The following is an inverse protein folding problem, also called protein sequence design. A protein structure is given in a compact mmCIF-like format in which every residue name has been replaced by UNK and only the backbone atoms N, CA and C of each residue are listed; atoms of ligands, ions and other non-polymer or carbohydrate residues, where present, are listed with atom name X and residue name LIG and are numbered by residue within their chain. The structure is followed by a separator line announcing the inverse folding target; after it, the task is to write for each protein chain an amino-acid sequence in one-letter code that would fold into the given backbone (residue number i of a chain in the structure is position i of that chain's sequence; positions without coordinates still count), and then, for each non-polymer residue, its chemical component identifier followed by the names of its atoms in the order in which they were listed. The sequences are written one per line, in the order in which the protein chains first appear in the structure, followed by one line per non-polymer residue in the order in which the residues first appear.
data_IF_813935330954
#
_entry.id   IF_813935330954
#
_cell.length_a   1.000
_cell.length_b   1.000
_cell.length_c   1.000
_cell.angle_alpha   90.00
_cell.angle_beta   90.00
_cell.angle_gamma   90.00
#
_symmetry.space_group_name_H-M   'P 1'
#
loop_
_entity.id
_entity.type
_entity.pdbx_description
1 polymer ?
#
# COMPACT_ATOMS: atom_id res chain seq x y z
N UNK A 1 -2.35 -4.24 -30.17
CA UNK A 1 -2.13 -4.02 -29.36
C UNK A 1 -2.52 -5.66 -28.79
N UNK A 2 -3.58 -6.39 -29.55
CA UNK A 2 -3.97 -7.72 -29.35
C UNK A 2 -2.55 -8.37 -30.38
N UNK A 3 -2.46 -8.23 -31.45
CA UNK A 3 -0.96 -8.94 -32.39
C UNK A 3 0.29 -9.32 -31.22
N UNK A 4 0.66 -7.72 -30.57
CA UNK A 4 1.72 -8.14 -29.72
C UNK A 4 1.75 -8.50 -28.52
N UNK A 5 0.06 -8.42 -27.53
CA UNK A 5 -0.51 -9.45 -26.32
C UNK A 5 -0.10 -11.10 -26.85
N UNK A 6 -0.48 -11.47 -28.44
CA UNK A 6 -0.68 -12.78 -28.28
C UNK A 6 0.94 -12.69 -28.62
N UNK A 7 1.86 -12.22 -28.99
CA UNK A 7 3.36 -12.60 -29.94
C UNK A 7 4.04 -12.81 -28.15
N UNK A 8 3.70 -11.64 -27.20
CA UNK A 8 4.00 -11.80 -25.57
C UNK A 8 3.95 -13.12 -25.10
N UNK A 9 2.24 -13.46 -25.05
CA UNK A 9 2.30 -14.82 -24.80
C UNK A 9 2.10 -16.31 -25.02
N UNK A 10 3.07 -15.86 -26.49
CA UNK A 10 3.68 -17.31 -26.74
C UNK A 10 5.14 -17.42 -26.41
N UNK A 11 5.34 -16.19 -26.28
CA UNK A 11 7.30 -15.99 -26.12
C UNK A 11 7.56 -16.63 -24.13
N UNK A 12 6.13 -16.01 -23.26
CA UNK A 12 6.31 -15.90 -21.99
C UNK A 12 5.69 -17.43 -21.49
N UNK A 13 5.45 -18.68 -22.23
CA UNK A 13 4.82 -19.33 -21.20
C UNK A 13 5.29 -19.73 -20.01
N UNK A 14 6.47 -19.33 -19.24
CA UNK A 14 6.98 -19.75 -17.94
C UNK A 14 7.14 -18.25 -17.46
N UNK A 15 6.54 -16.89 -17.75
CA UNK A 15 7.08 -15.75 -16.82
C UNK A 15 6.42 -16.26 -15.70
N UNK A 16 6.52 -16.15 -15.01
CA UNK A 16 5.37 -16.10 -13.38
C UNK A 16 4.94 -15.08 -12.86
N UNK A 17 3.55 -14.56 -13.08
CA UNK A 17 3.60 -13.37 -12.97
C UNK A 17 3.44 -12.97 -11.48
N UNK A 18 4.55 -11.55 -11.73
CA UNK A 18 4.53 -10.57 -10.00
C UNK A 18 3.55 -9.54 -9.78
N UNK A 19 3.10 -9.86 -8.85
CA UNK A 19 1.84 -8.76 -8.12
C UNK A 19 2.61 -7.41 -8.66
N UNK A 20 4.16 -7.14 -8.68
CA UNK A 20 4.76 -5.95 -7.84
C UNK A 20 5.24 -5.89 -10.01
N UNK A 21 4.81 -4.17 -9.82
CA UNK A 21 4.76 -3.86 -11.44
C UNK A 21 5.81 -2.39 -11.17
N UNK A 22 6.68 -2.43 -11.62
CA UNK A 22 7.76 -1.11 -11.28
C UNK A 22 7.37 -0.26 -12.51
N UNK A 23 6.55 0.81 -11.67
CA UNK A 23 6.51 2.10 -12.61
C UNK A 23 7.83 3.02 -13.26
N UNK A 24 8.69 3.33 -11.91
CA UNK A 24 9.75 3.49 -12.13
C UNK A 24 10.83 3.08 -11.07
N UNK A 25 11.75 2.32 -11.18
CA UNK A 25 12.71 1.32 -10.63
C UNK A 25 13.84 1.96 -10.01
N UNK A 26 14.46 3.08 -10.81
CA UNK A 26 15.43 3.95 -10.49
C UNK A 26 15.23 5.26 -9.32
N UNK A 27 15.84 5.65 -8.67
CA UNK A 27 15.74 6.97 -7.60
C UNK A 27 17.05 6.56 -6.78
N UNK A 28 17.16 7.68 -6.17
CA UNK A 28 18.10 7.19 -4.83
C UNK A 28 17.15 7.76 -3.37
N UNK A 29 15.79 7.78 -3.67
CA UNK A 29 15.06 7.64 -2.46
C UNK A 29 15.16 6.81 -1.80
N UNK A 30 13.84 6.47 -1.15
CA UNK A 30 13.44 5.10 -0.47
C UNK A 30 12.33 4.63 -1.41
N UNK A 31 12.29 3.66 -2.14
CA UNK A 31 10.43 3.07 -2.84
C UNK A 31 9.55 3.36 -2.15
N UNK A 32 8.17 4.13 -3.04
CA UNK A 32 7.10 4.48 -2.24
C UNK A 32 6.15 2.89 -3.31
N UNK A 33 5.76 1.81 -2.31
CA UNK A 33 4.25 1.19 -2.97
C UNK A 33 3.09 1.57 -3.27
N UNK A 34 2.28 1.23 -3.94
CA UNK A 34 1.15 1.86 -4.67
C UNK A 34 0.28 0.23 -4.43
N UNK A 35 -0.87 0.08 -3.56
CA UNK A 35 -1.79 -0.94 -4.07
C UNK A 35 -2.82 -0.37 -4.98
N UNK A 36 -3.07 -1.37 -5.45
CA UNK A 36 -4.24 -1.51 -6.67
C UNK A 36 -5.26 -0.94 -6.22
N UNK A 37 -6.71 -0.05 -6.38
CA UNK A 37 -7.74 0.35 -6.40
C UNK A 37 -8.32 -1.22 -6.68
N UNK A 38 -10.01 -1.35 -6.63
CA UNK A 38 -10.85 -1.97 -7.00
C UNK A 38 -10.77 -2.33 -8.09
N UNK A 39 -10.71 -1.44 -9.15
CA UNK A 39 -10.50 -1.75 -10.39
C UNK A 39 -9.13 -2.98 -10.34
N UNK A 40 -8.46 -3.08 -9.74
CA UNK A 40 -7.19 -4.15 -9.64
C UNK A 40 -5.80 -4.14 -10.30
N UNK A 41 -6.33 -3.18 -12.21
CA UNK A 41 -4.67 -2.59 -12.55
C UNK A 41 -4.41 -1.52 -11.54
N UNK A 42 -2.99 -1.54 -12.22
CA UNK A 42 -2.27 -0.11 -11.46
C UNK A 42 -1.74 0.96 -12.42
N UNK A 43 -2.01 0.90 -14.03
CA UNK A 43 -1.34 2.45 -14.80
C UNK A 43 -1.73 3.31 -14.20
N UNK A 44 -2.95 3.39 -12.94
CA UNK A 44 -3.50 4.76 -13.13
C UNK A 44 -2.51 5.74 -12.30
N UNK A 45 -1.20 4.84 -11.57
CA UNK A 45 -0.72 5.64 -11.10
C UNK A 45 1.11 6.46 -11.84
N UNK A 46 0.41 6.25 -12.90
CA UNK A 46 1.85 6.51 -14.14
C UNK A 46 2.01 8.00 -14.05
N UNK A 47 1.05 8.78 -13.86
CA UNK A 47 1.18 10.34 -13.58
C UNK A 47 1.79 10.72 -12.53
N UNK A 48 0.97 10.08 -11.23
CA UNK A 48 1.99 10.17 -9.94
C UNK A 48 3.32 10.04 -9.75
N UNK A 49 3.62 9.18 -10.42
CA UNK A 49 5.23 8.59 -10.50
C UNK A 49 5.94 10.11 -11.09
N UNK A 50 5.52 10.15 -12.34
CA UNK A 50 5.95 11.37 -13.03
C UNK A 50 6.05 12.57 -12.14
N UNK A 51 5.40 12.79 -11.55
CA UNK A 51 4.90 13.81 -10.56
C UNK A 51 6.35 14.04 -9.09
N UNK A 52 6.29 12.95 -8.53
CA UNK A 52 6.90 12.83 -7.29
C UNK A 52 8.71 13.01 -7.60
N UNK A 53 8.73 13.09 -9.08
CA UNK A 53 10.19 13.43 -9.41
C UNK A 53 10.93 12.31 -9.76
N UNK A 54 12.15 12.40 -10.69
CA UNK A 54 12.88 11.35 -10.83
C UNK A 54 14.05 10.76 -10.13
N UNK A 55 14.06 11.02 -8.80
CA UNK A 55 14.71 10.64 -7.18
C UNK A 55 13.97 9.67 -6.84
N UNK A 56 12.35 9.33 -7.12
CA UNK A 56 11.33 8.80 -6.07
C UNK A 56 11.27 7.51 -7.16
N UNK A 57 11.88 6.28 -6.43
CA UNK A 57 11.02 5.18 -6.85
C UNK A 57 9.52 4.58 -6.48
N UNK A 58 8.93 4.41 -7.68
CA UNK A 58 7.59 3.53 -7.68
C UNK A 58 7.07 2.31 -8.14
N UNK A 59 6.88 1.39 -7.18
CA UNK A 59 6.58 0.08 -7.43
C UNK A 59 5.06 0.46 -7.28
N UNK A 60 4.12 -0.55 -7.88
CA UNK A 60 2.70 -0.91 -7.93
C UNK A 60 2.10 -2.53 -7.57
N UNK A 61 1.39 -2.79 -6.39
CA UNK A 61 1.03 -4.24 -6.31
C UNK A 61 -0.27 -4.33 -7.14
N UNK A 62 -0.54 -4.75 -7.91
CA UNK A 62 -1.33 -5.10 -9.01
C UNK A 62 -1.80 -6.43 -8.47
N UNK A 63 -3.80 -6.78 -8.73
CA UNK A 63 -4.13 -7.98 -7.70
C UNK A 63 -3.87 -9.23 -8.42
N UNK A 64 -3.22 -9.78 -7.49
CA UNK A 64 -3.51 -11.46 -8.30
C UNK A 64 -4.59 -11.74 -8.72
N UNK A 65 -4.55 -12.53 -10.09
CA UNK A 65 -5.54 -12.96 -10.78
C UNK A 65 -6.71 -11.78 -11.51
N UNK A 66 -6.02 -10.64 -11.82
CA UNK A 66 -6.52 -9.62 -12.60
C UNK A 66 -6.94 -10.39 -13.38
N UNK A 67 -6.30 -10.80 -14.58
CA UNK A 67 -6.28 -11.65 -15.66
C UNK A 67 -7.15 -13.07 -15.52
N UNK A 68 -6.40 -13.61 -14.63
CA UNK A 68 -7.02 -14.85 -14.25
C UNK A 68 -7.33 -15.25 -12.63
N UNK A 69 -9.30 -15.24 -12.29
CA UNK A 69 -9.91 -15.19 -11.11
C UNK A 69 -9.58 -16.09 -10.39
N UNK A 70 -9.45 -17.95 -10.92
CA UNK A 70 -8.50 -18.43 -10.09
C UNK A 70 -7.21 -18.49 -8.74
N UNK A 71 -6.76 -17.37 -9.26
CA UNK A 71 -5.70 -16.94 -8.38
C UNK A 71 -6.17 -15.97 -7.78
N UNK A 72 -7.02 -16.03 -7.43
CA UNK A 72 -7.03 -14.73 -6.48
C UNK A 72 -7.45 -14.93 -4.89
N UNK A 73 -6.36 -13.96 -3.96
CA UNK A 73 -6.33 -14.53 -2.67
C UNK A 73 -8.02 -14.34 -1.98
N UNK A 74 -8.47 -15.22 -1.54
CA UNK A 74 -9.38 -15.57 -0.32
C UNK A 74 -9.54 -14.17 0.75
N UNK A 75 -8.74 -13.69 1.49
CA UNK A 75 -9.07 -12.82 2.22
C UNK A 75 -7.75 -11.80 2.12
N UNK A 76 -7.84 -10.80 3.00
CA UNK A 76 -7.11 -9.58 3.31
C UNK A 76 -5.45 -10.07 4.01
N UNK A 77 -5.62 -10.73 4.55
CA UNK A 77 -4.22 -11.49 5.63
C UNK A 77 -3.47 -12.31 4.58
N UNK A 78 -4.06 -13.04 3.90
CA UNK A 78 -3.28 -13.51 2.62
C UNK A 78 -2.88 -12.65 1.53
N UNK A 79 -3.41 -12.01 1.57
CA UNK A 79 -3.30 -10.81 0.28
C UNK A 79 -2.02 -9.54 0.75
N UNK A 80 -2.14 -9.12 1.68
CA UNK A 80 -0.93 -8.50 2.53
C UNK A 80 -0.08 -9.30 2.79
N UNK A 81 -0.08 -10.98 2.96
CA UNK A 81 1.37 -11.36 3.22
C UNK A 81 2.24 -11.67 1.90
N UNK A 82 1.21 -12.30 1.08
CA UNK A 82 1.54 -11.66 -0.52
C UNK A 82 2.38 -10.91 -0.88
N UNK A 83 1.72 -9.58 -0.86
CA UNK A 83 1.82 -8.52 -1.11
C UNK A 83 3.53 -8.13 -0.50
N UNK A 84 3.53 -8.17 0.54
CA UNK A 84 4.92 -8.25 1.75
C UNK A 84 6.41 -9.27 1.10
N UNK A 85 5.41 -10.17 0.64
CA UNK A 85 6.80 -10.96 0.10
C UNK A 85 7.63 -10.13 -1.10
N UNK A 86 6.51 -9.82 -2.02
CA UNK A 86 6.70 -9.10 -3.27
C UNK A 86 7.47 -7.75 -3.16
N UNK A 87 7.06 -6.80 -2.14
CA UNK A 87 7.98 -5.92 -1.78
C UNK A 87 9.20 -5.94 -0.87
N UNK A 88 9.53 -6.86 -0.42
CA UNK A 88 10.66 -7.70 -0.10
C UNK A 88 11.60 -8.24 -0.98
N UNK A 89 11.50 -7.97 -2.06
CA UNK A 89 12.05 -8.59 -3.29
C UNK A 89 13.29 -7.53 -3.54
N UNK A 90 12.73 -6.34 -3.44
CA UNK A 90 12.98 -5.10 -3.63
C UNK A 90 13.92 -4.32 -2.94
N UNK A 91 12.79 -4.44 -1.77
CA UNK A 91 13.44 -3.73 -0.31
C UNK A 91 13.16 -4.72 0.73
N UNK A 92 14.62 -5.53 1.05
CA UNK A 92 14.13 -6.40 2.11
C UNK A 92 14.08 -6.18 3.76
N UNK A 93 14.43 -5.06 3.71
CA UNK A 93 14.01 -4.54 5.36
C UNK A 93 13.26 -2.98 5.26
N UNK A 94 13.12 -2.35 6.51
CA UNK A 94 11.99 -1.43 6.52
C UNK A 94 13.11 -0.36 6.68
N UNK A 95 12.78 1.30 6.84
CA UNK A 95 11.27 1.67 7.41
C UNK A 95 10.59 1.46 5.54
N UNK A 96 9.31 1.14 5.24
CA UNK A 96 8.38 1.10 4.36
C UNK A 96 7.49 2.08 3.93
N UNK A 97 7.67 2.55 2.50
CA UNK A 97 6.70 3.62 2.21
C UNK A 97 5.04 2.93 1.74
N UNK A 98 4.21 3.20 2.37
CA UNK A 98 2.60 2.36 1.36
C UNK A 98 1.82 3.53 1.23
N UNK A 99 1.21 3.43 0.23
CA UNK A 99 0.07 4.50 -0.53
C UNK A 99 -1.02 3.43 -0.94
N UNK A 100 -2.44 3.64 -0.27
CA UNK A 100 -3.52 2.92 -0.47
C UNK A 100 -4.64 3.29 -0.67
N UNK A 101 -5.42 3.31 -1.73
CA UNK A 101 -6.45 4.13 -2.69
C UNK A 101 -7.16 3.24 -2.20
N UNK A 102 -8.94 3.44 -2.23
CA UNK A 102 -9.83 2.92 -1.84
C UNK A 102 -10.08 2.11 -1.45
N UNK A 103 -9.93 0.32 -2.08
CA UNK A 103 -10.16 -0.64 -1.50
C UNK A 103 -8.68 -1.04 -0.26
N UNK A 104 -8.12 -1.22 -1.26
CA UNK A 104 -6.87 -1.46 -0.42
C UNK A 104 -5.81 -0.77 0.85
N UNK A 105 -6.96 0.25 1.63
CA UNK A 105 -6.66 0.77 2.88
C UNK A 105 -6.91 -0.39 3.77
N UNK A 106 -7.89 -1.38 3.66
CA UNK A 106 -7.95 -2.71 4.52
C UNK A 106 -6.37 -3.72 4.38
N UNK A 107 -6.03 -3.23 3.17
CA UNK A 107 -5.03 -4.78 2.87
C UNK A 107 -3.64 -3.65 3.28
N UNK A 108 -3.58 -2.36 2.84
CA UNK A 108 -2.05 -1.51 3.76
C UNK A 108 -2.43 -2.13 5.54
N UNK A 109 -3.76 -1.92 5.83
CA UNK A 109 -3.73 -1.70 7.07
C UNK A 109 -2.63 -3.37 7.93
N UNK A 110 -3.14 -4.21 6.98
CA UNK A 110 -3.14 -5.82 7.59
C UNK A 110 -1.42 -5.50 6.91
N UNK A 111 -1.14 -5.26 6.19
CA UNK A 111 0.19 -5.02 5.76
C UNK A 111 1.24 -4.35 7.18
N UNK A 112 0.21 -3.30 7.06
CA UNK A 112 1.45 -2.69 8.55
C UNK A 112 1.22 -3.48 9.99
N UNK A 113 0.60 -4.37 10.12
CA UNK A 113 0.16 -5.04 11.36
C UNK A 113 1.00 -6.19 11.27
N UNK A 114 0.65 -7.23 10.27
CA UNK A 114 2.05 -7.99 9.35
C UNK A 114 3.49 -7.37 9.71
N UNK A 115 3.99 -6.26 9.42
CA UNK A 115 5.27 -5.51 9.71
C UNK A 115 5.72 -5.09 10.66
N UNK A 116 5.05 -4.67 11.48
CA UNK A 116 5.20 -4.45 12.90
C UNK A 116 5.34 -6.00 13.87
N UNK A 117 4.00 -6.69 13.83
CA UNK A 117 4.78 -8.50 13.86
C UNK A 117 5.91 -9.16 13.89
N UNK A 118 6.52 -8.50 12.70
CA UNK A 118 7.68 -8.75 12.06
C UNK A 118 9.27 -8.16 12.53
N UNK A 119 8.71 -7.01 13.32
CA UNK A 119 9.90 -6.26 14.37
C UNK A 119 10.16 -5.28 12.85
N UNK A 120 9.73 -5.20 11.74
CA UNK A 120 9.89 -3.91 10.54
C UNK A 120 9.04 -2.86 10.83
N UNK A 121 9.07 -1.68 10.23
CA UNK A 121 9.30 -0.64 10.20
C UNK A 121 8.35 -0.03 8.93
N UNK A 122 7.62 0.79 9.36
CA UNK A 122 7.00 1.60 8.18
C UNK A 122 6.72 3.54 8.34
N UNK A 123 7.38 4.18 7.68
CA UNK A 123 7.80 5.30 7.29
C UNK A 123 6.75 6.41 6.92
N UNK A 124 6.02 5.97 5.98
CA UNK A 124 4.96 6.41 5.02
C UNK A 124 4.04 5.51 5.25
N UNK A 125 1.87 5.55 5.70
CA UNK A 125 1.14 5.00 5.45
C UNK A 125 0.42 6.28 4.81
N UNK A 126 0.35 6.35 3.76
CA UNK A 126 -0.63 7.54 2.64
C UNK A 126 -2.32 6.95 2.63
N UNK A 127 -2.94 6.92 3.05
CA UNK A 127 -4.40 6.77 3.01
C UNK A 127 -5.08 7.63 2.16
N UNK A 128 -5.36 7.31 0.89
CA UNK A 128 -5.92 8.69 0.08
C UNK A 128 -7.44 7.89 -0.23
N UNK A 129 -8.24 9.35 0.13
CA UNK A 129 -9.49 9.39 0.04
C UNK A 129 -10.53 8.09 0.53
N UNK A 130 -9.81 7.27 1.40
CA UNK A 130 -10.83 6.32 2.04
C UNK A 130 -10.71 6.35 3.18
N UNK A 131 -11.53 5.79 3.74
CA UNK A 131 -12.20 5.29 5.08
C UNK A 131 -12.57 4.11 5.78
N UNK A 132 -12.19 3.13 6.95
CA UNK A 132 -12.53 2.20 7.14
C UNK A 132 -13.90 2.57 7.34
N UNK A 133 -14.91 1.09 7.33
CA UNK A 133 -16.10 0.87 7.15
C UNK A 133 -16.28 1.65 8.47
N UNK A 134 -17.60 2.12 8.72
CA UNK A 134 -18.14 2.64 9.92
C UNK A 134 -18.58 1.00 10.93
N UNK A 135 -18.21 0.98 11.77
CA UNK A 135 -18.86 -0.32 12.58
C UNK A 135 -20.13 -0.04 13.27
N UNK A 136 -21.25 -0.24 11.97
CA UNK A 136 -23.00 -0.32 12.37
C UNK A 136 -22.96 -0.96 13.45
N UNK A 137 -23.10 -0.29 15.11
CA UNK A 137 -23.90 -1.28 15.79
C UNK A 137 -25.01 -2.02 14.81
N UNK A 138 -24.70 -3.14 15.41
CA UNK A 138 -26.17 -4.19 14.75
C UNK A 138 -27.70 -3.38 14.84
N UNK A 139 -28.00 -3.21 14.28
CA UNK A 139 -29.36 -2.80 14.97
C UNK A 139 -30.06 -3.82 15.71
N UNK A 140 -30.17 -3.85 17.00
CA UNK A 140 -30.97 -4.87 17.42
C UNK A 140 -32.31 -5.17 17.15
N UNK A 141 -33.01 -6.03 17.43
CA UNK A 141 -34.78 -6.34 17.11
C UNK A 141 -35.16 -4.63 17.51
N UNK A 142 -35.02 -4.34 18.88
CA UNK A 142 -35.43 -3.41 19.43
C UNK A 142 -35.43 -2.54 18.83
N UNK A 143 -34.56 -2.00 18.26
CA UNK A 143 -33.72 -0.45 17.42
C UNK A 143 -34.59 -0.68 16.16
N UNK A 144 -34.81 -1.90 15.78
CA UNK A 144 -36.04 -1.93 14.54
C UNK A 144 -36.97 -1.29 15.09
N UNK A 145 -37.85 -2.27 16.33
CA UNK A 145 -38.91 -2.02 16.33
C UNK A 145 -39.62 -0.30 16.61
N UNK A 146 -38.38 0.26 17.52
CA UNK A 146 -38.57 1.17 18.13
C UNK A 146 -38.15 2.02 16.53
N UNK A 147 -37.52 2.30 15.54
CA UNK A 147 -37.78 2.54 14.62
C UNK A 147 -39.00 2.22 13.70
N UNK A 148 -39.75 1.70 13.53
CA UNK A 148 -40.74 1.60 12.90
C UNK A 148 -42.08 2.30 14.14
N UNK A 149 -42.18 2.23 15.30
CA UNK A 149 -43.09 2.89 16.12
C UNK A 149 -42.79 4.49 15.79
N UNK A 150 -41.55 4.87 15.85
CA UNK A 150 -41.34 6.85 16.02
C UNK A 150 -41.81 6.72 14.61
N UNK A 151 -41.92 5.92 13.19
CA UNK A 151 -42.17 6.33 12.15
C UNK A 151 -43.69 6.62 11.86
N UNK A 152 -44.62 5.40 12.86
CA UNK A 152 -45.82 5.51 12.59
C UNK A 152 -46.54 6.74 13.23
N UNK A 153 -45.90 6.95 14.50
CA UNK A 153 -45.96 8.47 15.48
C UNK A 153 -45.62 9.61 14.91
N UNK A 154 -44.65 9.71 13.70
CA UNK A 154 -44.54 10.69 12.76
C UNK A 154 -45.73 11.30 11.65
N UNK A 155 -46.41 9.93 11.32
CA UNK A 155 -47.12 9.81 10.08
C UNK A 155 -46.13 9.92 8.64
N UNK A 156 -44.93 9.46 8.54
CA UNK A 156 -43.67 9.44 8.16
C UNK A 156 -44.15 8.34 6.85
N UNK A 157 -44.74 8.53 5.85
CA UNK A 157 -45.17 7.86 4.81
C UNK A 157 -44.05 7.74 3.54
N UNK A 158 -42.24 8.52 4.28
CA UNK A 158 -41.19 8.50 2.98
C UNK A 158 -40.98 7.03 3.14
N UNK A 159 -41.71 5.96 3.87
CA UNK A 159 -40.94 4.47 3.36
C UNK A 159 -41.90 3.95 2.31
N UNK A 160 -43.14 4.36 2.35
CA UNK A 160 -43.68 3.90 0.78
C UNK A 160 -42.62 4.54 -0.31
N UNK A 161 -41.91 5.95 -0.16
CA UNK A 161 -40.85 5.84 -0.99
C UNK A 161 -39.83 5.48 -1.55
N UNK A 162 -39.73 4.81 0.23
CA UNK A 162 -38.18 3.92 -0.15
C UNK A 162 -38.13 2.26 -0.47
N UNK A 163 -40.05 2.06 -0.22
CA UNK A 163 -40.46 0.81 -0.65
C UNK A 163 -40.35 1.13 -2.33
N UNK A 164 -41.01 1.92 -3.31
CA UNK A 164 -41.01 2.01 -4.78
C UNK A 164 -39.27 1.78 -5.08
N UNK A 165 -38.53 3.00 -4.04
CA UNK A 165 -36.66 3.16 -4.91
C UNK A 165 -36.38 2.10 -4.49
N UNK A 166 -36.13 0.92 -3.15
CA UNK A 166 -35.71 0.39 -3.30
C UNK A 166 -36.16 -1.46 -3.60
N UNK A 167 -37.60 -1.74 -3.97
CA UNK A 167 -38.15 -2.72 -4.64
C UNK A 167 -38.63 -3.04 -5.57
N UNK A 168 -38.73 -1.85 -5.82
CA UNK A 168 -39.01 -1.26 -7.76
C UNK A 168 -38.08 -0.70 -8.40
N UNK A 169 -37.86 0.84 -8.09
CA UNK A 169 -36.75 1.31 -8.88
C UNK A 169 -35.21 0.60 -9.29
N UNK A 170 -34.46 0.19 -7.66
CA UNK A 170 -33.81 -0.30 -8.32
C UNK A 170 -33.62 -1.52 -8.26
N UNK A 171 -34.25 -2.70 -8.62
CA UNK A 171 -34.36 -3.97 -9.27
C UNK A 171 -34.34 -3.87 -10.69
N UNK A 172 -35.21 -3.08 -10.94
CA UNK A 172 -35.80 -2.53 -12.30
C UNK A 172 -34.42 -2.09 -13.02
N UNK A 173 -33.90 -1.00 -12.37
CA UNK A 173 -32.69 -0.51 -12.56
C UNK A 173 -31.68 -1.16 -12.85
N UNK A 174 -31.21 -1.79 -11.65
CA UNK A 174 -30.26 -3.01 -11.74
C UNK A 174 -30.33 -4.09 -12.91
N UNK A 175 -31.22 -4.68 -13.39
CA UNK A 175 -32.17 -5.32 -14.57
C UNK A 175 -31.61 -4.55 -15.98
N UNK A 176 -32.00 -3.39 -16.00
CA UNK A 176 -31.87 -2.56 -16.98
C UNK A 176 -30.68 -2.24 -17.29
N UNK A 177 -29.53 -2.25 -16.60
CA UNK A 177 -28.42 -1.72 -16.13
C UNK A 177 -27.67 -3.48 -17.00
N UNK A 178 -27.95 -4.60 -16.30
CA UNK A 178 -27.57 -6.04 -16.57
C UNK A 178 -27.59 -6.37 -17.99
N UNK A 179 -28.82 -5.44 -18.09
CA UNK A 179 -29.72 -6.16 -19.73
C UNK A 179 -28.62 -4.95 -20.87
N UNK A 180 -28.28 -4.07 -20.97
CA UNK A 180 -27.32 -3.00 -21.41
C UNK A 180 -26.41 -2.93 -21.35
N UNK A 181 -25.67 -2.90 -19.94
CA UNK A 181 -24.11 -3.22 -19.75
C UNK A 181 -23.46 -4.39 -20.74
N UNK A 182 -22.35 -3.83 -20.81
CA UNK A 182 -21.38 -4.92 -22.01
C UNK A 182 -20.51 -5.87 -21.14
N UNK A 183 -19.89 -7.03 -21.45
CA UNK A 183 -19.43 -7.75 -20.52
C UNK A 183 -18.27 -7.27 -19.35
N UNK A 184 -17.75 -6.27 -19.74
CA UNK A 184 -17.09 -5.85 -19.03
C UNK A 184 -17.75 -5.07 -17.49
N UNK A 185 -18.46 -4.08 -17.62
CA UNK A 185 -18.97 -3.72 -16.44
C UNK A 185 -19.93 -4.18 -15.85
N UNK A 186 -20.43 -5.47 -16.14
CA UNK A 186 -20.59 -6.98 -15.49
C UNK A 186 -19.25 -7.44 -14.34
N UNK A 187 -18.62 -7.78 -15.56
CA UNK A 187 -17.62 -8.58 -14.56
C UNK A 187 -16.83 -7.33 -13.84
N UNK A 188 -16.70 -6.11 -13.90
CA UNK A 188 -16.01 -5.14 -13.02
C UNK A 188 -17.19 -5.12 -11.55
N UNK A 189 -18.43 -5.04 -12.07
CA UNK A 189 -19.25 -5.44 -10.83
C UNK A 189 -19.35 -6.61 -9.81
N UNK A 190 -19.10 -7.72 -10.37
CA UNK A 190 -18.82 -8.93 -9.98
C UNK A 190 -17.61 -8.35 -9.03
N UNK A 191 -16.46 -8.22 -9.54
CA UNK A 191 -15.37 -7.71 -9.07
C UNK A 191 -15.45 -7.09 -7.52
N UNK A 192 -15.98 -6.11 -7.94
CA UNK A 192 -16.65 -4.86 -7.09
C UNK A 192 -17.14 -5.58 -5.55
N UNK A 193 -18.26 -7.06 -5.61
CA UNK A 193 -18.60 -7.03 -5.03
C UNK A 193 -18.10 -8.03 -3.81
N UNK A 194 -16.79 -9.08 -4.75
CA UNK A 194 -16.60 -9.62 -4.23
C UNK A 194 -15.01 -8.70 -3.00
N UNK A 195 -14.84 -7.76 -3.66
CA UNK A 195 -13.65 -7.07 -2.78
C UNK A 195 -14.61 -6.59 -1.39
N UNK A 196 -15.78 -6.10 -1.78
CA UNK A 196 -16.78 -5.70 -0.59
C UNK A 196 -16.92 -7.13 0.37
N UNK A 197 -17.38 -8.01 -0.29
CA UNK A 197 -17.26 -8.98 0.94
C UNK A 197 -16.13 -9.18 1.79
N UNK A 198 -14.59 -9.47 1.00
CA UNK A 198 -13.84 -9.57 1.81
C UNK A 198 -13.25 -8.41 2.35
N UNK A 199 -13.68 -7.55 2.34
CA UNK A 199 -13.23 -5.67 3.22
C UNK A 199 -14.54 -6.04 4.08
N UNK A 200 -15.66 -6.56 4.19
CA UNK A 200 -16.22 -6.51 5.13
C UNK A 200 -15.83 -7.48 6.21
N UNK A 201 -15.23 -8.51 5.89
CA UNK A 201 -14.99 -9.35 6.71
C UNK A 201 -13.77 -9.36 7.38
N UNK A 202 -12.95 -8.12 7.25
CA UNK A 202 -11.81 -8.10 7.69
C UNK A 202 -11.72 -6.80 8.82
N UNK A 203 -11.32 -7.58 10.38
CA UNK A 203 -11.29 -7.02 11.39
C UNK A 203 -10.20 -5.99 11.58
N UNK A 204 -10.76 -4.86 11.56
CA UNK A 204 -10.13 -3.72 12.15
C UNK A 204 -9.44 -3.61 13.42
N UNK A 205 -8.14 -3.42 13.66
CA UNK A 205 -7.43 -3.69 14.86
C UNK A 205 -6.82 -2.19 15.14
N UNK A 206 -6.45 -1.36 15.85
CA UNK A 206 -6.07 -0.05 16.44
C UNK A 206 -4.80 -0.62 16.07
N UNK A 207 -3.55 0.04 15.57
CA UNK A 207 -2.20 -0.17 15.16
C UNK A 207 -1.56 1.57 16.36
N UNK A 208 -0.08 1.27 16.70
CA UNK A 208 0.54 2.52 16.94
C UNK A 208 1.22 3.15 15.86
N UNK A 209 0.57 3.81 15.04
CA UNK A 209 1.27 4.15 13.72
C UNK A 209 0.59 5.57 13.48
N UNK A 210 1.10 6.25 13.19
CA UNK A 210 0.76 7.86 11.92
C UNK A 210 0.11 7.55 11.01
N UNK A 211 -1.29 8.37 11.00
CA UNK A 211 -1.79 7.53 9.27
C UNK A 211 -1.82 9.07 8.35
N UNK A 212 -1.19 8.99 7.48
CA UNK A 212 -1.01 10.26 6.26
C UNK A 212 -2.50 10.47 5.45
N UNK A 213 -3.50 11.34 5.90
CA UNK A 213 -4.61 10.87 5.09
C UNK A 213 -4.68 12.16 4.16
N UNK A 214 -4.86 11.71 2.87
CA UNK A 214 -4.79 12.51 1.76
C UNK A 214 -6.25 12.57 1.07
N UNK A 215 -7.67 13.60 1.46
CA UNK A 215 -8.70 13.74 1.27
C UNK A 215 -8.71 14.53 0.13
N UNK A 216 -10.29 13.99 -0.55
CA UNK A 216 -10.74 15.10 -1.55
C UNK A 216 -11.72 16.39 -1.42
N UNK A 217 -11.33 17.64 -1.94
CA UNK A 217 -12.35 18.44 -1.09
C UNK A 217 -13.59 18.76 -1.17
N UNK A 218 -14.15 18.12 -2.15
CA UNK A 218 -15.94 17.91 -2.10
C UNK A 218 -16.38 17.58 -1.73
N UNK A 219 -15.71 17.03 -0.84
CA UNK A 219 -16.89 16.02 0.67
C UNK A 219 -16.75 16.45 1.67
N UNK A 220 -15.74 17.87 2.08
CA UNK A 220 -15.52 18.22 3.13
C UNK A 220 -16.76 18.98 4.02
N UNK A 221 -17.43 19.67 2.90
CA UNK A 221 -19.04 20.18 3.38
C UNK A 221 -19.84 18.76 3.86
N UNK A 222 -19.44 17.46 3.69
CA UNK A 222 -20.39 16.25 3.94
C UNK A 222 -20.14 15.43 5.28
N UNK A 223 -20.96 15.69 6.23
CA UNK A 223 -20.90 15.37 7.54
C UNK A 223 -20.97 13.73 7.98
N UNK A 224 -21.83 13.19 6.98
CA UNK A 224 -21.74 12.07 7.38
C UNK A 224 -20.28 11.01 6.43
N UNK A 225 -19.74 11.94 5.78
CA UNK A 225 -18.73 11.54 4.72
C UNK A 225 -16.85 11.68 6.40
N UNK A 226 -17.06 12.81 6.77
CA UNK A 226 -16.02 13.00 7.50
C UNK A 226 -16.53 12.12 8.75
N UNK A 227 -17.82 11.80 9.64
CA UNK A 227 -17.79 10.87 10.38
C UNK A 227 -16.92 9.56 9.76
N UNK A 228 -17.36 8.90 9.00
CA UNK A 228 -16.81 8.13 8.45
C UNK A 228 -15.02 8.52 8.32
N UNK A 229 -14.32 9.19 7.73
CA UNK A 229 -12.93 9.71 7.88
C UNK A 229 -12.30 9.87 9.46
N UNK A 230 -12.83 10.28 10.56
CA UNK A 230 -13.09 10.55 11.88
C UNK A 230 -12.82 8.94 12.62
N UNK A 231 -12.71 8.27 11.97
CA UNK A 231 -12.63 6.49 12.69
C UNK A 231 -10.80 6.39 12.44
N UNK A 232 -10.14 6.85 11.53
CA UNK A 232 -8.77 6.97 11.56
C UNK A 232 -8.75 7.27 13.34
N UNK A 233 -8.98 8.06 13.75
CA UNK A 233 -8.32 8.46 14.75
C UNK A 233 -9.19 7.38 15.92
N UNK A 234 -9.96 6.35 15.72
CA UNK A 234 -9.73 5.47 16.82
C UNK A 234 -9.26 4.13 16.36
N UNK A 235 -8.26 4.26 15.18
CA UNK A 235 -7.35 3.42 14.44
C UNK A 235 -5.63 3.82 14.63
N UNK A 236 -5.55 4.48 14.75
CA UNK A 236 -4.04 5.15 14.34
C UNK A 236 -3.63 5.73 15.37
N UNK A 237 -2.96 5.10 16.50
CA UNK A 237 -3.24 5.69 17.86
C UNK A 237 -2.09 6.71 17.80
N UNK A 238 -1.06 6.86 17.19
CA UNK A 238 -0.05 8.07 16.74
C UNK A 238 -0.36 9.27 16.02
N UNK A 239 -1.98 9.54 15.61
CA UNK A 239 -2.91 10.11 15.01
C UNK A 239 -2.57 10.38 13.68
N UNK A 240 -3.34 11.35 13.12
CA UNK A 240 -4.21 11.00 11.28
C UNK A 240 -3.40 12.71 11.37
N UNK A 241 -2.56 12.61 10.17
CA UNK A 241 -2.24 13.71 9.27
C UNK A 241 -3.01 14.11 8.38
N UNK A 242 -4.33 14.91 8.40
CA UNK A 242 -4.78 15.00 7.44
C UNK A 242 -4.39 16.06 6.16
N UNK A 243 -4.09 16.21 5.10
CA UNK A 243 -4.01 16.95 4.18
C UNK A 243 -5.01 17.05 2.62
N UNK A 244 -5.83 17.84 2.15
CA UNK A 244 -6.84 18.65 1.36
C UNK A 244 -5.98 18.80 0.21
N UNK A 245 -6.51 17.92 -1.14
CA UNK A 245 -6.70 17.90 -2.41
C UNK A 245 -7.74 18.55 -3.46
N UNK A 246 -7.21 19.06 -4.54
CA UNK A 246 -8.29 19.46 -5.14
C UNK A 246 -8.78 17.84 -6.52
N UNK A 247 -9.83 17.84 -6.40
CA UNK A 247 -10.84 16.88 -7.48
C UNK A 247 -11.39 15.60 -6.36
N UNK A 248 -11.89 14.79 -7.57
CA UNK A 248 -12.77 14.02 -6.64
C UNK A 248 -11.95 12.43 -6.16
N UNK A 249 -12.65 11.66 -6.04
CA UNK A 249 -12.23 9.97 -5.66
C UNK A 249 -11.59 9.51 -7.01
N UNK A 250 -12.26 9.61 -7.85
CA UNK A 250 -12.56 8.88 -9.49
C UNK A 250 -11.27 9.42 -9.87
N UNK A 251 -10.87 10.84 -10.16
CA UNK A 251 -9.49 11.25 -11.13
C UNK A 251 -8.77 12.05 -10.02
N UNK A 252 -8.76 11.94 -8.69
CA UNK A 252 -7.38 11.90 -8.39
C UNK A 252 -6.01 12.19 -8.67
N UNK A 253 -5.87 10.69 -9.44
CA UNK A 253 -4.42 10.27 -10.12
C UNK A 253 -4.63 10.91 -11.43
N UNK A 254 -5.56 11.48 -12.22
CA UNK A 254 -5.30 12.30 -13.50
C UNK A 254 -5.00 13.34 -13.42
N UNK A 255 -4.41 13.79 -14.37
CA UNK A 255 -4.38 15.47 -14.69
C UNK A 255 -5.73 16.12 -14.63
N UNK A 256 -5.39 17.17 -14.40
CA UNK A 256 -4.36 17.87 -13.29
C UNK A 256 -4.18 17.80 -11.78
N UNK A 257 -5.41 16.74 -11.44
CA UNK A 257 -5.43 16.86 -9.99
C UNK A 257 -4.39 16.07 -9.05
N UNK A 258 -3.56 15.20 -9.88
CA UNK A 258 -2.46 14.66 -9.44
C UNK A 258 -1.22 15.02 -9.14
N UNK A 259 -1.08 16.25 -9.87
CA UNK A 259 -0.16 16.90 -9.35
C UNK A 259 0.15 17.64 -7.73
N UNK A 260 -1.14 18.16 -7.62
CA UNK A 260 -1.50 18.55 -6.00
C UNK A 260 -1.20 17.27 -4.93
N UNK A 261 -1.56 15.45 -5.26
CA UNK A 261 -1.43 15.00 -4.60
C UNK A 261 0.13 14.02 -4.80
N UNK A 262 0.27 14.59 -5.61
CA UNK A 262 1.56 14.10 -5.84
C UNK A 262 2.50 14.84 -5.00
N UNK A 263 2.50 16.40 -5.01
CA UNK A 263 3.28 17.33 -4.41
C UNK A 263 3.19 17.05 -2.72
N UNK A 264 1.95 16.31 -1.99
CA UNK A 264 1.62 16.27 -0.60
C UNK A 264 1.83 15.42 -0.47
N UNK A 265 2.14 14.09 -1.27
CA UNK A 265 2.66 12.90 -0.82
C UNK A 265 4.40 12.86 -0.51
N UNK A 266 4.77 13.50 -1.48
CA UNK A 266 6.43 13.89 -1.79
C UNK A 266 7.04 14.67 -1.02
N UNK A 267 6.06 15.58 -0.15
CA UNK A 267 6.47 16.34 1.11
C UNK A 267 6.39 15.30 2.08
N UNK A 268 5.28 14.89 2.54
CA UNK A 268 5.45 14.00 3.33
C UNK A 268 6.46 12.74 3.58
N UNK A 269 7.11 12.38 2.04
CA UNK A 269 8.02 11.04 1.89
C UNK A 269 9.41 11.46 1.95
N UNK A 270 9.92 12.87 1.68
CA UNK A 270 10.60 13.52 2.27
C UNK A 270 10.84 13.76 3.58
N UNK A 271 10.04 14.62 4.43
CA UNK A 271 9.62 14.93 6.09
C UNK A 271 10.12 13.39 6.42
N UNK A 272 10.06 12.29 6.42
CA UNK A 272 9.84 10.89 7.05
C UNK A 272 11.22 10.27 6.68
N UNK A 273 11.98 10.37 5.13
CA UNK A 273 13.16 10.21 4.70
C UNK A 273 14.01 11.04 5.62
N UNK A 274 14.06 12.38 5.91
CA UNK A 274 14.95 13.03 6.52
C UNK A 274 14.95 12.91 8.05
N UNK A 275 14.05 12.25 8.20
CA UNK A 275 14.18 12.67 10.16
C UNK A 275 14.82 10.86 9.94
N UNK A 276 14.58 10.10 8.83
CA UNK A 276 15.25 8.49 9.40
C UNK A 276 16.66 8.86 9.28
N UNK A 277 16.92 9.64 8.28
CA UNK A 277 18.58 10.20 8.13
C UNK A 277 19.32 11.03 9.81
N UNK A 278 18.51 11.21 10.28
CA UNK A 278 18.61 12.40 11.44
C UNK A 278 18.73 11.48 12.79
N UNK A 279 18.15 10.42 12.46
CA UNK A 279 17.73 9.26 13.62
C UNK A 279 18.92 8.02 13.54
N UNK A 280 20.20 7.72 12.24
CA UNK A 280 21.05 7.36 12.16
C UNK A 280 22.31 8.04 13.47
N UNK A 281 22.51 7.17 14.60
CA UNK A 281 24.34 8.15 15.23
C UNK A 281 24.88 7.85 13.93
N UNK A 282 25.42 9.38 13.92
CA UNK A 282 26.52 9.63 13.55
C UNK A 282 27.71 8.50 13.85
N UNK A 283 28.46 7.89 12.06
CA UNK A 283 29.57 7.18 12.04
C UNK A 283 30.71 8.27 12.34
N UNK A 284 31.03 9.16 13.42
CA UNK A 284 31.50 9.63 14.22
C UNK A 284 32.38 9.33 15.68
N UNK A 285 33.08 8.80 15.77
CA UNK A 285 34.65 9.00 15.04
C UNK A 285 35.02 7.61 15.37
N UNK A 286 36.16 7.20 14.20
CA UNK A 286 36.87 6.61 13.54
C UNK A 286 38.61 7.17 13.89
N UNK A 287 39.18 7.16 15.20
CA UNK A 287 40.59 7.80 15.71
C UNK A 287 41.40 7.50 14.54
N UNK A 288 41.43 6.07 13.50
CA UNK A 288 42.18 5.84 13.13
C UNK A 288 42.89 6.24 11.55
N UNK A 289 42.40 7.15 11.12
CA UNK A 289 42.76 7.46 9.60
C UNK A 289 43.48 8.69 9.95
N UNK A 290 44.77 7.86 10.83
CA UNK A 290 46.15 8.64 10.58
C UNK A 290 46.80 7.54 9.48
N UNK A 291 46.85 7.86 8.16
CA UNK A 291 47.29 6.81 7.18
C UNK A 291 48.87 7.15 7.59
N UNK A 292 49.44 5.69 7.73
CA UNK A 292 50.64 5.70 7.35
C UNK A 292 50.75 4.50 6.32
N UNK A 293 51.85 4.59 5.29
CA UNK A 293 51.11 3.35 3.60
C UNK A 293 52.21 2.50 4.64
N UNK A 294 51.87 1.33 4.63
CA UNK A 294 52.56 0.27 5.06
C UNK A 294 52.46 -0.82 3.90
N UNK A 295 53.37 -0.80 2.98
CA UNK A 295 54.14 -1.66 1.96
C UNK A 295 53.35 -3.05 1.52
N UNK A 296 52.82 -3.14 0.45
CA UNK A 296 52.59 -4.75 -0.48
C UNK A 296 53.20 -5.60 0.16
N UNK A 297 52.82 -6.83 0.32
CA UNK A 297 53.19 -7.97 0.89
C UNK A 297 52.52 -9.21 0.36
N UNK A 298 52.90 -9.55 -1.19
CA UNK A 298 51.95 -10.41 -1.91
C UNK A 298 52.32 -11.81 -1.29
N UNK A 299 51.10 -12.38 -1.22
CA UNK A 299 51.06 -13.60 -1.03
C UNK A 299 51.09 -14.29 -1.91
N UNK A 300 52.28 -15.60 -1.75
CA UNK A 300 52.31 -16.31 -2.77
C UNK A 300 52.11 -17.70 -2.06
N UNK A 301 51.52 -18.93 -2.79
CA UNK A 301 51.26 -19.93 -2.73
C UNK A 301 52.25 -20.89 -2.29
N UNK A 302 52.81 -21.63 -1.47
CA UNK A 302 53.28 -22.81 -1.34
C UNK A 302 53.82 -23.60 -0.38
N UNK A 303 52.64 -24.16 0.68
CA UNK A 303 53.12 -24.64 1.59
C UNK A 303 54.63 -25.49 1.28
N UNK A 304 55.72 -25.26 2.48
CA UNK A 304 56.31 -26.42 3.19
C UNK A 304 56.53 -26.07 4.61
N UNK A 305 55.76 -27.34 5.34
CA UNK A 305 57.22 -26.62 6.90
C UNK A 305 58.64 -26.44 6.94
N UNK A 306 59.06 -26.26 7.44
CA UNK A 306 60.21 -26.44 7.67
C UNK A 306 60.70 -26.12 8.90
N UNK A 307 61.38 -27.17 9.64
CA UNK A 307 62.04 -27.41 11.28
C UNK A 307 62.88 -26.23 11.69
N UNK A 308 61.94 -26.07 13.02
CA UNK A 308 63.22 -25.38 14.09
C UNK A 308 64.19 -26.50 14.02
N UNK A 309 65.22 -25.92 14.15
CA UNK A 309 66.45 -26.95 15.09
C UNK A 309 67.63 -25.78 14.75
N UNK A 310 67.65 -25.58 16.21
CA UNK A 310 68.86 -24.28 16.21
C UNK A 310 70.10 -24.65 17.63
N UNK A 311 70.81 -25.94 17.23
CA UNK A 311 72.18 -26.34 17.74
C UNK A 311 72.39 -24.95 18.42
N UNK A 312 73.22 -25.23 19.53
CA UNK A 312 74.57 -24.64 20.58
C UNK A 312 75.20 -24.48 19.55
N UNK A 313 75.87 -23.21 20.32
CA UNK A 313 76.85 -23.24 20.72
C UNK A 313 78.48 -22.79 19.60
N UNK A 314 79.81 -21.60 20.11
CA UNK A 314 81.19 -22.10 20.34
C UNK A 314 81.73 -20.98 19.59
N UNK A 315 82.80 -19.72 20.26
CA UNK A 315 83.64 -19.48 19.69
C UNK A 315 83.55 -17.85 18.65
N UNK A 316 83.63 -16.70 19.02
CA UNK A 316 84.78 -16.20 20.26
C UNK A 316 85.98 -16.01 19.12
N UNK A 317 86.82 -14.57 19.07
CA UNK A 317 87.86 -13.89 18.63
C UNK A 317 87.77 -13.91 17.05
N UNK A 318 88.62 -13.23 16.36
CA UNK A 318 89.14 -11.91 16.87
C UNK A 318 88.68 -10.44 16.06
#
# INVERSE_FOLDING_TARGET
VESLALFIAEENKEAKFSSLVPLRASGSKPPVFCLHAGGGHVFFYKDLAKHLGPDQPVYALQRLGVDDATQAAEDIESTASHYLQEIRKVQPKGPYSLLAYCFSISISWEMVRQLQEAGDTVSVIAMIDSSPPLQVRKKTNIDRLHGILNRAKTLDFSFIKTIWTTRIKRPIKAKWTSLVSDKETIQFQKKMRALNVMGAAYVWKPLPVKVTLIRSAPFLSNERKNEKFSKWNDLALNGVDTHIVDGHHRNLFNEPEVKQLAEQLGQCLNKEHNNNQARRPDKADDPDATGKPDKFRAVNKNGTLDKVITSQEVNSRD
#
